data_IF_900890369806
#
_entry.id   IF_900890369806
#
_cell.length_a   1.000
_cell.length_b   1.000
_cell.length_c   1.000
_cell.angle_alpha   90.00
_cell.angle_beta   90.00
_cell.angle_gamma   90.00
#
_symmetry.space_group_name_H-M   'P 1'
#
loop_
_entity.id
_entity.type
_entity.pdbx_description
1 polymer ?
#
# COMPACT_ATOMS: atom_id res chain seq x y z
N UNK A 1 -45.31 -0.06 -15.78
CA UNK A 1 -46.03 1.31 -15.71
C UNK A 1 -47.24 1.16 -14.40
N UNK A 2 -47.12 2.37 -14.12
CA UNK A 2 -48.08 2.33 -12.63
C UNK A 2 -47.59 2.40 -11.49
N UNK A 3 -46.91 3.67 -10.86
CA UNK A 3 -46.56 3.82 -10.02
C UNK A 3 -47.42 3.99 -8.65
N UNK A 4 -47.08 3.81 -7.38
CA UNK A 4 -47.88 4.48 -5.93
C UNK A 4 -47.18 4.27 -4.75
N UNK A 5 -46.97 5.57 -4.93
CA UNK A 5 -46.08 6.74 -3.66
C UNK A 5 -46.81 6.64 -2.63
N UNK A 6 -46.41 5.79 -1.23
CA UNK A 6 -46.70 6.27 -0.02
C UNK A 6 -46.02 6.77 0.55
N UNK A 7 -46.41 8.00 1.49
CA UNK A 7 -45.76 9.19 1.78
C UNK A 7 -46.17 9.32 3.41
N UNK A 8 -45.49 9.37 4.11
CA UNK A 8 -46.09 9.75 5.70
C UNK A 8 -46.53 9.04 6.74
N UNK A 9 -45.97 8.92 7.86
CA UNK A 9 -45.96 9.37 8.93
C UNK A 9 -45.15 9.38 10.39
N UNK A 10 -44.28 10.01 10.57
CA UNK A 10 -43.80 10.20 11.81
C UNK A 10 -44.34 10.17 13.13
N UNK A 11 -43.99 9.18 14.06
CA UNK A 11 -44.65 9.09 15.06
C UNK A 11 -43.58 9.30 16.39
N UNK A 12 -43.19 10.94 16.74
CA UNK A 12 -42.82 11.37 18.39
C UNK A 12 -43.63 10.50 19.33
N UNK A 13 -42.74 9.74 19.91
CA UNK A 13 -42.68 9.24 21.07
C UNK A 13 -42.50 9.89 22.28
N UNK A 14 -42.77 11.06 22.84
CA UNK A 14 -42.13 12.11 23.83
C UNK A 14 -42.29 10.98 25.43
N UNK A 15 -41.15 10.79 25.85
CA UNK A 15 -41.39 10.88 27.35
C UNK A 15 -40.46 11.51 28.40
N UNK A 16 -40.94 12.15 28.52
CA UNK A 16 -40.74 12.98 29.68
C UNK A 16 -41.01 12.42 30.96
N UNK A 17 -40.02 12.69 31.88
CA UNK A 17 -40.21 12.89 33.58
C UNK A 17 -38.72 12.19 34.87
N UNK A 18 -38.53 12.77 35.16
CA UNK A 18 -37.41 12.82 36.28
C UNK A 18 -35.95 13.32 36.16
N UNK A 19 -35.96 14.71 36.69
CA UNK A 19 -35.31 15.23 37.97
C UNK A 19 -34.56 14.59 38.26
N UNK A 20 -32.73 15.00 38.36
CA UNK A 20 -31.91 15.01 39.85
C UNK A 20 -30.65 15.05 39.82
N UNK A 21 -30.84 16.53 40.45
CA UNK A 21 -29.45 17.26 40.80
C UNK A 21 -28.01 17.34 40.34
N UNK A 22 -28.27 18.46 39.68
CA UNK A 22 -26.18 19.21 39.35
C UNK A 22 -25.53 19.06 41.46
N UNK A 23 -24.13 19.19 41.63
CA UNK A 23 -23.90 20.56 42.16
C UNK A 23 -22.95 20.88 41.51
N UNK A 24 -22.91 22.36 41.64
CA UNK A 24 -21.74 23.38 41.04
C UNK A 24 -21.13 23.52 42.45
N UNK A 25 -19.85 24.83 42.68
CA UNK A 25 -19.06 25.37 43.54
C UNK A 25 -17.83 24.57 43.26
N UNK A 26 -16.36 24.99 43.42
CA UNK A 26 -15.68 26.05 43.86
C UNK A 26 -15.13 26.26 42.82
N UNK A 27 -14.55 27.51 42.25
CA UNK A 27 -13.01 28.23 41.56
C UNK A 27 -12.24 28.37 42.95
N UNK A 28 -11.27 28.08 43.05
CA UNK A 28 -9.94 28.63 44.06
C UNK A 28 -8.89 29.01 42.48
N UNK A 29 -8.31 30.50 42.68
CA UNK A 29 -7.75 30.97 42.40
C UNK A 29 -6.12 31.66 42.83
N UNK A 30 -5.32 31.60 42.09
CA UNK A 30 -3.93 31.91 42.55
C UNK A 30 -3.13 31.99 43.45
N UNK A 31 -2.22 31.10 43.73
CA UNK A 31 -0.34 31.76 44.40
C UNK A 31 0.54 31.76 43.23
N UNK A 32 0.82 33.12 42.57
CA UNK A 32 2.32 33.02 42.20
C UNK A 32 3.06 32.46 43.13
N UNK A 33 4.77 32.27 42.15
CA UNK A 33 5.55 32.31 42.47
C UNK A 33 6.55 32.32 41.32
N UNK A 34 7.61 33.08 41.27
CA UNK A 34 8.48 33.31 40.44
C UNK A 34 10.39 33.41 40.18
N UNK A 35 10.97 32.98 39.34
CA UNK A 35 12.31 32.95 39.19
C UNK A 35 12.79 30.71 39.54
N UNK A 36 13.50 30.22 38.79
CA UNK A 36 14.91 31.04 38.33
C UNK A 36 15.23 30.83 36.80
N UNK A 37 15.86 31.29 36.30
CA UNK A 37 16.33 30.91 34.51
C UNK A 37 17.53 30.07 34.57
N UNK A 38 17.90 29.26 34.07
CA UNK A 38 19.02 28.79 33.63
C UNK A 38 19.30 28.64 32.36
N UNK A 39 20.53 30.11 32.12
CA UNK A 39 21.01 30.35 30.48
C UNK A 39 21.86 28.62 30.35
N UNK A 40 21.81 28.40 28.96
CA UNK A 40 22.93 27.50 28.72
C UNK A 40 23.13 28.27 27.58
N UNK A 41 24.16 29.12 27.45
CA UNK A 41 25.79 29.83 26.82
C UNK A 41 25.90 28.40 25.86
N UNK A 42 25.47 28.81 24.21
CA UNK A 42 26.34 27.79 23.54
C UNK A 42 27.18 29.26 22.74
N UNK A 43 28.05 29.27 22.93
CA UNK A 43 29.32 30.31 22.31
C UNK A 43 29.25 30.03 20.20
N UNK A 44 29.00 31.15 20.45
CA UNK A 44 29.14 31.75 18.65
C UNK A 44 30.87 31.67 18.97
N UNK A 45 31.73 31.42 17.71
CA UNK A 45 32.96 31.65 17.31
C UNK A 45 32.87 31.56 15.89
N UNK A 46 33.17 32.68 15.25
CA UNK A 46 33.64 32.77 13.95
C UNK A 46 34.99 32.71 14.04
N UNK A 47 35.72 31.73 13.07
CA UNK A 47 36.85 32.05 12.44
C UNK A 47 37.10 32.18 11.09
N UNK A 48 37.32 32.76 10.12
CA UNK A 48 37.58 33.13 8.80
C UNK A 48 38.82 32.41 8.50
N UNK A 49 38.77 31.77 7.12
CA UNK A 49 39.99 32.28 6.58
C UNK A 49 40.09 31.00 5.54
N UNK A 50 39.88 31.37 4.03
CA UNK A 50 40.49 30.87 2.69
C UNK A 50 41.36 29.86 2.77
N UNK A 51 40.94 28.65 1.78
CA UNK A 51 41.69 28.34 0.57
C UNK A 51 41.00 27.49 -0.37
N UNK A 52 40.61 27.66 -1.75
CA UNK A 52 40.52 27.11 -2.81
C UNK A 52 41.53 25.95 -3.22
N UNK A 53 40.10 24.99 -3.71
CA UNK A 53 40.35 23.93 -4.62
C UNK A 53 39.59 23.87 -5.42
N UNK A 54 39.52 24.27 -6.69
CA UNK A 54 38.46 23.57 -7.68
C UNK A 54 38.47 22.24 -8.19
N UNK A 55 37.80 21.13 -7.62
CA UNK A 55 37.73 20.10 -8.72
C UNK A 55 38.08 20.48 -10.48
N UNK A 56 39.77 19.98 -10.70
CA UNK A 56 40.01 19.80 -12.32
C UNK A 56 39.12 18.60 -12.78
N UNK A 57 38.45 18.72 -14.21
CA UNK A 57 38.03 17.92 -14.59
C UNK A 57 39.10 17.16 -15.68
N UNK A 58 39.82 15.99 -15.10
CA UNK A 58 40.68 15.32 -15.75
C UNK A 58 40.22 14.38 -16.67
N UNK A 59 39.96 14.95 -17.81
CA UNK A 59 39.68 14.67 -18.87
C UNK A 59 40.98 13.43 -19.29
N UNK A 60 40.93 12.25 -18.81
CA UNK A 60 41.58 10.78 -19.54
C UNK A 60 41.44 11.09 -20.79
N UNK A 61 42.52 11.36 -21.90
CA UNK A 61 42.33 10.87 -23.10
C UNK A 61 42.52 8.95 -23.62
N UNK A 62 41.62 8.61 -23.35
CA UNK A 62 42.55 7.15 -23.73
C UNK A 62 42.63 7.08 -25.30
N UNK A 63 44.06 7.23 -25.47
CA UNK A 63 43.88 6.43 -26.97
C UNK A 63 43.61 4.93 -27.41
N UNK A 64 42.84 4.84 -28.08
CA UNK A 64 41.57 3.77 -28.51
C UNK A 64 42.28 3.39 -29.64
N UNK A 65 43.91 2.07 -29.27
CA UNK A 65 44.14 1.35 -30.78
C UNK A 65 42.73 0.66 -31.33
N UNK A 66 42.64 0.74 -32.84
CA UNK A 66 41.34 0.43 -33.45
C UNK A 66 42.58 -1.49 -33.55
N UNK A 67 41.60 -2.37 -32.68
CA UNK A 67 41.28 -3.61 -33.26
C UNK A 67 39.75 -3.69 -32.84
N UNK A 68 39.22 -4.64 -34.04
CA UNK A 68 38.07 -4.75 -34.30
C UNK A 68 37.06 -5.30 -32.89
N UNK A 69 36.12 -4.93 -32.65
CA UNK A 69 35.38 -5.37 -31.49
C UNK A 69 33.92 -5.71 -32.14
N UNK A 70 33.90 -6.81 -32.01
CA UNK A 70 32.31 -7.79 -32.52
C UNK A 70 31.26 -6.85 -32.19
N UNK A 71 30.19 -6.78 -33.25
CA UNK A 71 28.68 -6.65 -33.07
C UNK A 71 28.08 -6.96 -31.80
N UNK A 72 28.94 -7.58 -31.18
CA UNK A 72 27.98 -7.90 -29.51
C UNK A 72 28.79 -6.79 -28.31
N UNK A 73 29.73 -6.09 -28.55
CA UNK A 73 29.74 -5.12 -27.71
C UNK A 73 29.14 -4.27 -27.49
N UNK A 74 28.95 -3.84 -28.99
CA UNK A 74 27.91 -2.79 -29.16
C UNK A 74 26.35 -2.44 -28.84
N UNK A 75 25.93 -3.45 -28.37
CA UNK A 75 24.87 -4.36 -27.31
C UNK A 75 25.03 -3.61 -26.15
N UNK A 76 26.35 -3.75 -25.51
CA UNK A 76 26.18 -3.47 -23.97
C UNK A 76 26.54 -2.23 -23.39
N UNK A 77 26.75 -1.53 -24.86
CA UNK A 77 26.92 -0.06 -24.41
C UNK A 77 25.70 1.08 -24.70
N UNK A 78 24.18 -0.09 -25.34
CA UNK A 78 22.80 0.30 -25.16
C UNK A 78 22.20 -0.33 -23.82
N UNK A 79 23.03 0.71 -22.79
CA UNK A 79 22.37 0.09 -21.38
C UNK A 79 20.82 -0.96 -21.45
N UNK A 80 21.10 -1.64 -20.65
CA UNK A 80 19.01 -2.44 -20.64
C UNK A 80 18.12 -1.47 -20.14
N UNK A 81 17.41 -1.52 -20.71
CA UNK A 81 16.22 -1.05 -20.58
C UNK A 81 15.08 -1.69 -19.79
N UNK A 82 14.01 -0.91 -18.87
CA UNK A 82 13.00 -2.06 -18.14
C UNK A 82 11.78 -2.51 -19.16
N UNK A 83 11.02 -3.19 -18.99
CA UNK A 83 9.93 -3.40 -19.28
C UNK A 83 9.00 -2.30 -19.54
N UNK A 84 7.99 -2.94 -20.17
CA UNK A 84 6.79 -1.47 -20.83
C UNK A 84 5.75 -2.09 -19.99
N UNK A 85 5.06 -1.42 -18.98
CA UNK A 85 4.12 -1.98 -17.61
C UNK A 85 2.96 -2.16 -17.98
N UNK A 86 2.08 -3.04 -17.83
CA UNK A 86 0.96 -2.81 -17.73
C UNK A 86 0.46 -3.21 -19.88
N UNK A 87 1.32 -3.45 -19.94
CA UNK A 87 1.10 -3.96 -21.83
C UNK A 87 0.16 -5.18 -21.81
N UNK A 88 -0.31 -5.61 -22.50
CA UNK A 88 -1.89 -6.59 -22.43
C UNK A 88 -2.13 -6.30 -24.00
N UNK A 89 -1.34 -7.50 -24.81
CA UNK A 89 -2.08 -8.08 -25.85
C UNK A 89 -2.69 -9.52 -25.54
N UNK A 90 -3.88 -8.49 -26.71
CA UNK A 90 -5.32 -9.68 -26.30
C UNK A 90 -5.18 -10.57 -27.21
N UNK A 91 -4.46 -10.91 -28.52
CA UNK A 91 -3.90 -11.47 -29.18
C UNK A 91 -2.84 -12.86 -28.78
N UNK A 92 -2.47 -12.52 -27.94
CA UNK A 92 -1.44 -13.40 -27.27
C UNK A 92 -1.88 -14.53 -26.28
N UNK A 93 -3.37 -13.99 -25.43
CA UNK A 93 -3.73 -14.63 -24.78
C UNK A 93 -4.35 -16.05 -25.03
N UNK A 94 -4.33 -17.20 -23.76
CA UNK A 94 -4.88 -18.01 -24.42
C UNK A 94 -6.37 -18.57 -23.66
N UNK A 95 -7.07 -18.10 -24.22
CA UNK A 95 -8.76 -18.84 -22.99
C UNK A 95 -8.41 -19.60 -22.63
N UNK A 96 -8.04 -21.15 -22.59
CA UNK A 96 -7.63 -21.90 -22.03
C UNK A 96 -7.02 -21.26 -20.19
N UNK A 97 -5.63 -20.27 -20.24
CA UNK A 97 -5.07 -19.91 -19.14
C UNK A 97 -6.54 -19.25 -18.32
N UNK A 98 -6.83 -18.35 -18.95
CA UNK A 98 -8.77 -17.60 -18.07
C UNK A 98 -9.02 -18.92 -17.30
N UNK A 99 -9.64 -19.52 -17.92
CA UNK A 99 -10.78 -20.48 -17.56
C UNK A 99 -9.48 -21.17 -16.48
N UNK A 100 -8.28 -21.39 -16.71
CA UNK A 100 -7.92 -22.19 -15.38
C UNK A 100 -7.55 -21.31 -14.09
N UNK A 101 -7.43 -19.90 -14.31
CA UNK A 101 -7.14 -18.90 -13.53
C UNK A 101 -8.80 -18.57 -13.08
N UNK A 102 -9.70 -18.55 -13.49
CA UNK A 102 -11.10 -18.48 -13.07
C UNK A 102 -11.11 -19.75 -11.89
N UNK A 103 -10.72 -21.05 -12.54
CA UNK A 103 -10.97 -22.09 -11.59
C UNK A 103 -10.41 -21.79 -10.54
N UNK A 104 -8.85 -21.97 -10.48
CA UNK A 104 -8.04 -21.66 -9.41
C UNK A 104 -8.47 -20.81 -8.65
N UNK A 105 -8.72 -19.62 -8.92
CA UNK A 105 -9.24 -18.15 -7.89
C UNK A 105 -10.17 -18.98 -7.26
N UNK A 106 -11.58 -19.65 -8.20
CA UNK A 106 -12.34 -20.27 -7.45
C UNK A 106 -12.14 -21.23 -6.30
N UNK A 107 -11.22 -22.16 -6.34
CA UNK A 107 -10.78 -22.96 -5.64
C UNK A 107 -10.37 -22.07 -4.12
N UNK A 108 -9.23 -21.32 -4.22
CA UNK A 108 -8.54 -20.64 -3.83
C UNK A 108 -9.24 -19.88 -2.51
N UNK A 109 -10.29 -19.27 -3.49
CA UNK A 109 -11.40 -18.39 -2.27
C UNK A 109 -12.31 -19.49 -1.61
N UNK A 110 -12.73 -20.34 -2.16
CA UNK A 110 -13.32 -21.35 -1.36
C UNK A 110 -12.61 -21.98 -0.35
N UNK A 111 -11.38 -22.27 -0.30
CA UNK A 111 -10.25 -22.75 0.75
C UNK A 111 -10.26 -22.06 1.59
N UNK A 112 -10.03 -20.58 1.23
CA UNK A 112 -10.10 -19.32 2.18
C UNK A 112 -11.01 -19.29 3.31
N UNK A 113 -12.22 -19.68 2.14
CA UNK A 113 -13.49 -19.68 2.97
C UNK A 113 -13.89 -20.62 4.21
N UNK A 114 -13.57 -21.62 3.66
CA UNK A 114 -13.97 -22.58 4.85
C UNK A 114 -12.72 -23.03 5.88
N UNK A 115 -11.60 -23.21 5.77
CA UNK A 115 -10.17 -23.01 6.30
C UNK A 115 -10.26 -21.89 7.15
N UNK A 116 -10.54 -21.04 6.78
CA UNK A 116 -10.06 -19.74 7.85
C UNK A 116 -11.46 -18.41 7.69
N UNK A 117 -12.41 -18.17 6.62
CA UNK A 117 -13.06 -17.36 7.18
C UNK A 117 -14.25 -17.54 7.80
N UNK A 118 -14.65 -18.59 7.56
CA UNK A 118 -16.41 -19.39 7.82
C UNK A 118 -16.00 -19.15 9.37
N UNK A 119 -16.66 -19.10 10.28
CA UNK A 119 -16.88 -18.94 11.54
C UNK A 119 -17.32 -20.28 12.35
N UNK A 120 -17.85 -21.53 11.61
CA UNK A 120 -18.30 -22.66 11.80
C UNK A 120 -16.88 -23.61 11.85
N UNK A 121 -15.96 -23.63 10.77
CA UNK A 121 -14.97 -24.46 10.06
C UNK A 121 -13.50 -24.03 10.24
N UNK A 122 -13.79 -22.56 10.13
CA UNK A 122 -12.21 -21.90 10.03
C UNK A 122 -11.87 -21.47 11.09
N UNK A 123 -10.28 -21.38 10.99
CA UNK A 123 -9.43 -20.71 12.12
C UNK A 123 -9.14 -19.13 12.52
N UNK A 124 -9.63 -18.57 10.97
CA UNK A 124 -10.02 -16.73 11.29
C UNK A 124 -10.30 -16.06 12.79
N UNK A 125 -11.24 -16.69 12.96
CA UNK A 125 -11.95 -16.48 14.59
C UNK A 125 -11.83 -16.98 15.71
N UNK A 126 -10.38 -17.84 15.85
CA UNK A 126 -9.90 -18.24 16.97
C UNK A 126 -8.24 -17.46 16.97
N UNK A 127 -7.56 -17.30 15.58
CA UNK A 127 -6.61 -16.11 15.69
C UNK A 127 -6.62 -15.32 15.99
N UNK A 128 -7.89 -14.41 15.76
CA UNK A 128 -8.50 -13.12 16.06
C UNK A 128 -8.25 -12.85 17.45
N UNK A 129 -9.52 -13.53 18.30
CA UNK A 129 -9.23 -14.29 19.91
C UNK A 129 -8.44 -14.40 20.37
N UNK A 130 -7.37 -15.28 20.21
CA UNK A 130 -5.85 -15.32 20.72
C UNK A 130 -4.93 -13.96 20.62
N UNK A 131 -4.91 -13.06 19.30
CA UNK A 131 -4.45 -12.28 19.37
C UNK A 131 -5.02 -10.99 20.08
N UNK A 132 -6.22 -11.15 20.28
CA UNK A 132 -7.17 -10.07 21.09
C UNK A 132 -6.70 -10.83 22.77
N UNK A 133 -6.56 -11.63 23.48
CA UNK A 133 -5.85 -11.81 24.68
C UNK A 133 -4.89 -10.97 25.02
N UNK A 134 -4.10 -10.31 24.24
CA UNK A 134 -2.95 -10.01 24.76
C UNK A 134 -3.09 -8.40 24.49
N UNK A 135 -3.98 -7.47 24.54
CA UNK A 135 -4.30 -6.13 24.89
C UNK A 135 -6.11 -6.47 24.93
N UNK A 136 -6.73 -5.42 25.81
CA UNK A 136 -8.12 -5.11 25.49
C UNK A 136 -8.30 -3.43 25.06
N UNK A 137 -7.08 -3.29 24.54
CA UNK A 137 -7.22 -1.87 22.99
C UNK A 137 -7.01 -2.69 21.70
N UNK A 138 -8.27 -1.86 21.04
CA UNK A 138 -8.54 -2.39 19.75
C UNK A 138 -7.02 -1.69 19.03
N UNK A 139 -6.74 -0.43 19.42
CA UNK A 139 -5.38 -0.32 18.74
C UNK A 139 -4.17 -1.26 18.92
N UNK A 140 -3.58 -1.54 19.65
CA UNK A 140 -2.77 -2.41 20.31
C UNK A 140 -2.89 -3.64 19.68
N UNK A 141 -4.25 -4.21 19.91
CA UNK A 141 -4.41 -6.04 18.80
C UNK A 141 -4.18 -5.25 17.38
N UNK A 142 -4.89 -4.35 16.82
CA UNK A 142 -4.47 -3.95 15.38
C UNK A 142 -3.27 -3.81 14.99
N UNK A 143 -2.34 -3.19 15.95
CA UNK A 143 -0.82 -3.16 16.09
C UNK A 143 0.10 -4.52 15.84
N UNK A 144 -0.45 -5.17 16.60
CA UNK A 144 0.35 -6.38 16.87
C UNK A 144 -0.42 -7.62 15.57
N UNK A 145 -1.75 -7.67 14.99
CA UNK A 145 -2.34 -8.04 13.36
C UNK A 145 -1.46 -7.95 12.28
N UNK A 146 -1.20 -5.87 12.13
CA UNK A 146 -0.36 -5.34 11.61
C UNK A 146 0.89 -6.22 11.29
N UNK A 147 1.75 -6.24 12.06
CA UNK A 147 2.77 -6.75 12.51
C UNK A 147 3.01 -7.93 12.46
N UNK A 148 2.19 -9.49 12.75
CA UNK A 148 2.20 -10.65 12.23
C UNK A 148 2.00 -10.76 10.89
N UNK A 149 1.05 -9.97 10.40
CA UNK A 149 1.09 -9.98 8.55
C UNK A 149 2.66 -9.52 8.06
N UNK A 150 3.10 -8.17 8.71
CA UNK A 150 4.26 -7.63 7.83
C UNK A 150 5.11 -8.25 8.60
N UNK A 151 5.41 -9.00 9.25
CA UNK A 151 6.56 -9.78 8.97
C UNK A 151 6.48 -11.71 8.89
N UNK A 152 5.53 -12.25 8.58
CA UNK A 152 5.30 -13.33 7.84
C UNK A 152 5.10 -12.36 6.07
N UNK A 153 4.31 -11.66 5.69
CA UNK A 153 4.86 -11.91 4.41
C UNK A 153 5.57 -11.10 3.90
N UNK A 154 6.56 -10.08 4.67
CA UNK A 154 7.81 -9.57 3.84
C UNK A 154 9.00 -10.79 4.49
N UNK A 155 8.76 -11.46 5.07
CA UNK A 155 9.96 -12.43 5.97
C UNK A 155 9.52 -13.96 4.83
N UNK A 156 8.63 -14.28 4.37
CA UNK A 156 8.25 -15.25 3.36
C UNK A 156 8.67 -14.28 1.44
N UNK A 157 8.74 -13.13 1.76
CA UNK A 157 9.14 -12.44 0.09
C UNK A 157 10.40 -12.03 0.39
N UNK A 158 11.49 -12.39 1.54
CA UNK A 158 12.84 -12.05 1.40
C UNK A 158 13.35 -13.57 1.17
N UNK A 159 12.52 -14.64 1.88
CA UNK A 159 13.61 -15.76 1.43
C UNK A 159 13.11 -16.45 0.26
N UNK A 160 12.37 -15.51 -0.62
CA UNK A 160 11.57 -16.13 -2.14
C UNK A 160 12.72 -16.54 -2.53
N UNK A 161 14.09 -16.19 -2.69
CA UNK A 161 14.86 -16.92 -3.73
C UNK A 161 15.52 -18.18 -3.14
N UNK A 162 15.41 -18.72 -2.15
CA UNK A 162 15.91 -19.63 -1.18
C UNK A 162 14.99 -20.47 -1.31
N UNK A 163 13.50 -20.50 -1.02
CA UNK A 163 11.89 -21.32 -0.95
C UNK A 163 12.27 -21.66 -2.83
N UNK A 164 12.16 -20.80 -3.96
CA UNK A 164 11.94 -21.35 -5.06
C UNK A 164 13.21 -22.47 -5.09
N UNK A 165 13.90 -22.15 -4.78
CA UNK A 165 15.38 -22.85 -5.24
C UNK A 165 14.83 -24.85 -4.69
N UNK A 166 14.12 -24.49 -3.08
CA UNK A 166 14.35 -25.57 -2.59
C UNK A 166 12.61 -26.43 -2.88
N UNK A 167 11.84 -25.77 -3.09
CA UNK A 167 10.55 -26.19 -3.93
C UNK A 167 9.78 -26.35 -5.27
N UNK A 168 10.25 -24.93 -5.87
CA UNK A 168 9.67 -24.19 -7.09
C UNK A 168 9.47 -22.91 -6.74
N UNK A 169 9.03 -22.74 -8.20
CA UNK A 169 8.83 -20.95 -7.85
C UNK A 169 6.77 -20.80 -7.50
N UNK A 170 5.94 -22.07 -8.73
CA UNK A 170 4.96 -22.19 -8.46
C UNK A 170 4.54 -22.70 -7.00
N UNK A 171 4.84 -24.02 -6.37
CA UNK A 171 4.44 -24.26 -4.82
C UNK A 171 4.82 -22.86 -4.05
N UNK A 172 5.85 -22.14 -3.91
CA UNK A 172 6.86 -21.27 -3.37
C UNK A 172 5.64 -19.71 -2.90
N UNK A 173 5.33 -19.55 -4.14
CA UNK A 173 4.06 -18.63 -5.13
C UNK A 173 2.67 -19.38 -3.70
N UNK A 174 2.02 -20.49 -4.33
CA UNK A 174 1.13 -21.10 -3.38
C UNK A 174 1.00 -21.20 -1.85
N UNK A 175 2.00 -21.05 -1.36
CA UNK A 175 2.53 -21.16 -0.31
C UNK A 175 2.45 -20.03 0.54
N UNK A 176 3.40 -19.00 -0.04
CA UNK A 176 3.41 -17.87 0.07
C UNK A 176 1.79 -16.65 0.39
N UNK A 177 0.95 -16.78 -0.58
CA UNK A 177 -0.09 -16.42 -1.02
C UNK A 177 -1.40 -17.08 0.16
N UNK A 178 -1.11 -18.70 0.52
CA UNK A 178 -2.09 -19.03 1.50
C UNK A 178 -1.50 -18.97 2.87
N UNK A 179 -0.41 -18.13 3.27
CA UNK A 179 -0.30 -18.04 4.37
C UNK A 179 -0.81 -16.31 5.03
N UNK A 180 -0.25 -15.75 3.55
CA UNK A 180 -0.35 -13.88 3.64
C UNK A 180 -1.67 -13.70 3.70
N UNK A 181 -2.57 -14.35 2.54
CA UNK A 181 -3.99 -14.09 2.31
C UNK A 181 -4.95 -14.15 4.03
N UNK A 182 -4.64 -15.68 4.19
CA UNK A 182 -5.44 -15.75 5.72
C UNK A 182 -5.33 -13.94 6.49
N UNK A 183 -3.92 -13.92 6.56
CA UNK A 183 -3.52 -12.83 7.65
C UNK A 183 -4.00 -11.55 6.95
N UNK A 184 -3.89 -10.74 6.29
CA UNK A 184 -4.40 -9.95 5.40
C UNK A 184 -5.73 -9.86 5.78
N UNK A 185 -6.68 -11.30 5.25
CA UNK A 185 -8.14 -10.75 5.58
C UNK A 185 -8.49 -10.69 7.12
N UNK A 186 -7.74 -11.77 8.22
CA UNK A 186 -7.74 -11.14 9.36
C UNK A 186 -7.77 -9.81 9.98
N UNK A 187 -6.40 -9.09 9.25
CA UNK A 187 -6.19 -7.79 9.72
C UNK A 187 -7.10 -6.76 8.75
N UNK A 188 -7.88 -7.01 7.41
CA UNK A 188 -8.87 -6.17 6.97
C UNK A 188 -10.21 -6.35 7.96
N UNK A 189 -10.39 -7.16 8.31
CA UNK A 189 -11.78 -7.71 9.49
C UNK A 189 -12.12 -7.38 10.41
N UNK A 190 -10.56 -7.54 11.39
CA UNK A 190 -10.44 -6.66 12.40
C UNK A 190 -11.12 -5.20 12.66
N UNK A 191 -10.14 -4.87 11.41
CA UNK A 191 -10.12 -3.30 11.61
C UNK A 191 -11.35 -2.56 11.02
N UNK A 192 -12.11 -3.01 10.28
CA UNK A 192 -13.62 -3.04 9.96
C UNK A 192 -14.86 -2.84 11.03
N UNK A 193 -14.39 -3.87 11.04
CA UNK A 193 -15.76 -4.53 12.73
C UNK A 193 -14.76 -3.18 14.28
N UNK A 194 -13.84 -2.97 14.25
CA UNK A 194 -13.39 -1.92 15.43
C UNK A 194 -13.56 -0.61 14.59
N UNK A 195 -13.48 -0.26 13.69
CA UNK A 195 -13.08 1.06 12.80
C UNK A 195 -14.20 2.49 13.89
N UNK A 196 -15.25 1.92 15.16
CA UNK A 196 -15.66 3.28 15.88
C UNK A 196 -15.00 2.72 16.79
N UNK A 197 -14.50 2.23 17.32
CA UNK A 197 -13.52 2.32 19.25
C UNK A 197 -12.56 3.01 18.48
N UNK A 198 -12.21 2.89 20.28
CA UNK A 198 -10.98 4.15 20.60
C UNK A 198 -11.42 5.20 20.71
N UNK A 199 -10.55 6.45 21.02
CA UNK A 199 -10.96 7.67 20.95
C UNK A 199 -11.31 8.45 19.43
N UNK A 200 -12.26 9.56 19.43
CA UNK A 200 -12.56 10.08 18.30
C UNK A 200 -11.90 11.43 18.20
N UNK A 201 -10.83 11.92 17.67
CA UNK A 201 -9.96 12.27 17.69
C UNK A 201 -10.47 13.88 16.54
N UNK A 202 -11.09 13.83 15.79
CA UNK A 202 -12.08 14.80 14.61
C UNK A 202 -13.01 14.12 14.18
N UNK A 203 -13.88 14.87 13.78
CA UNK A 203 -15.36 14.99 12.69
C UNK A 203 -14.88 15.57 11.82
N UNK A 204 -14.82 15.18 10.56
CA UNK A 204 -14.88 16.42 9.73
C UNK A 204 -15.73 15.91 8.37
N UNK A 205 -16.91 15.00 8.34
CA UNK A 205 -16.93 14.23 7.09
C UNK A 205 -18.42 15.52 6.48
N UNK A 206 -18.60 16.51 7.51
CA UNK A 206 -20.03 17.70 7.46
C UNK A 206 -18.57 18.85 6.12
N UNK A 207 -17.91 18.59 6.38
CA UNK A 207 -16.78 19.87 5.70
C UNK A 207 -17.11 19.83 4.08
N UNK A 208 -17.54 20.66 3.88
CA UNK A 208 -17.67 21.13 2.16
C UNK A 208 -16.52 20.15 1.30
N UNK A 209 -17.01 19.30 0.58
CA UNK A 209 -16.03 18.84 -0.60
C UNK A 209 -15.02 17.73 -0.36
N UNK A 210 -14.96 17.59 1.22
CA UNK A 210 -14.20 16.74 1.96
C UNK A 210 -14.22 15.31 1.62
N UNK A 211 -15.72 14.87 1.11
CA UNK A 211 -16.48 13.60 0.73
C UNK A 211 -15.72 13.49 -0.80
N UNK A 212 -15.62 14.43 -1.47
CA UNK A 212 -15.29 14.06 -3.19
C UNK A 212 -13.69 14.06 -3.35
N UNK A 213 -13.08 14.82 -2.20
CA UNK A 213 -11.49 15.16 -1.93
C UNK A 213 -11.44 13.65 -1.86
N UNK A 214 -11.26 12.89 -0.49
CA UNK A 214 -11.08 11.69 -0.04
C UNK A 214 -11.39 10.76 -1.03
N UNK A 215 -12.74 10.88 -1.86
CA UNK A 215 -12.95 9.74 -2.86
C UNK A 215 -11.76 9.73 -3.73
N UNK A 216 -11.59 11.09 -4.19
CA UNK A 216 -11.00 10.98 -5.52
C UNK A 216 -9.18 11.20 -4.88
N UNK A 217 -9.01 10.81 -3.99
CA UNK A 217 -7.43 10.82 -3.29
C UNK A 217 -7.94 8.87 -3.15
N UNK A 218 -8.58 8.42 -2.79
CA UNK A 218 -8.59 6.66 -2.90
C UNK A 218 -8.71 6.23 -4.13
N UNK A 219 -9.50 6.86 -4.91
CA UNK A 219 -9.35 5.98 -6.68
C UNK A 219 -8.16 6.44 -7.02
N UNK A 220 -7.45 7.24 -7.13
CA UNK A 220 -5.85 7.80 -7.29
C UNK A 220 -5.31 6.89 -6.76
N UNK A 221 -5.06 6.39 -5.42
CA UNK A 221 -4.47 5.28 -4.76
C UNK A 221 -4.39 3.90 -5.27
N UNK A 222 -6.12 3.55 -6.08
CA UNK A 222 -6.06 2.51 -6.36
C UNK A 222 -4.58 2.37 -7.31
N UNK A 223 -4.74 3.36 -8.57
CA UNK A 223 -3.90 3.48 -9.50
C UNK A 223 -2.87 2.76 -9.53
N UNK A 224 -2.01 3.68 -7.99
CA UNK A 224 -0.87 3.13 -7.24
C UNK A 224 -0.58 2.18 -6.64
N UNK A 225 -1.78 1.18 -6.13
CA UNK A 225 -1.82 0.03 -5.90
C UNK A 225 -1.52 -1.33 -6.55
N UNK A 226 -2.72 -0.95 -7.59
CA UNK A 226 -2.57 -2.22 -8.84
C UNK A 226 -1.66 -2.46 -9.71
N UNK A 227 -0.99 -1.83 -9.93
CA UNK A 227 0.46 -2.03 -10.54
C UNK A 227 1.04 -3.63 -10.51
N UNK A 228 1.40 -3.93 -9.24
CA UNK A 228 1.46 -5.38 -8.48
C UNK A 228 1.16 -6.78 -9.29
N UNK A 229 -0.13 -6.37 -10.07
CA UNK A 229 -1.20 -7.41 -10.95
C UNK A 229 -1.50 -7.25 -11.80
N UNK A 230 -0.52 -6.41 -12.80
CA UNK A 230 -0.60 -6.00 -14.17
C UNK A 230 -0.39 -7.52 -14.75
N UNK A 231 0.16 -8.51 -14.37
CA UNK A 231 0.23 -10.34 -14.54
C UNK A 231 -0.66 -10.75 -13.72
N UNK A 232 -1.39 -11.11 -14.09
CA UNK A 232 -2.77 -11.72 -13.07
C UNK A 232 -2.58 -12.97 -13.77
N UNK A 233 -2.28 -13.47 -14.43
CA UNK A 233 -2.01 -15.35 -14.91
C UNK A 233 -0.67 -15.67 -13.80
N UNK A 234 0.29 -14.44 -13.43
CA UNK A 234 1.85 -14.90 -12.70
C UNK A 234 1.75 -14.64 -11.24
N UNK A 235 0.76 -14.07 -10.98
CA UNK A 235 0.12 -13.45 -9.85
C UNK A 235 -0.95 -14.69 -9.13
N UNK A 236 -1.50 -15.40 -9.96
CA UNK A 236 -2.52 -16.68 -9.50
C UNK A 236 -1.43 -18.14 -10.17
N UNK A 237 -0.30 -17.86 -10.22
CA UNK A 237 0.80 -18.66 -10.51
C UNK A 237 0.48 -19.89 -11.58
N UNK A 238 -0.70 -19.09 -12.29
CA UNK A 238 -0.74 -19.77 -13.71
C UNK A 238 -0.38 -20.25 -14.73
N UNK A 239 0.91 -19.14 -15.22
CA UNK A 239 1.82 -18.81 -15.64
C UNK A 239 2.86 -18.62 -14.41
N UNK A 240 4.37 -18.92 -15.40
CA UNK A 240 5.33 -18.72 -14.22
C UNK A 240 5.17 -17.73 -13.62
N UNK A 241 5.35 -17.82 -12.15
CA UNK A 241 5.65 -16.32 -11.90
C UNK A 241 7.33 -15.64 -12.06
N UNK A 242 6.91 -14.30 -12.39
CA UNK A 242 8.54 -13.84 -12.88
C UNK A 242 7.82 -12.12 -12.01
N UNK A 243 9.46 -11.25 -11.80
CA UNK A 243 9.77 -10.44 -11.36
C UNK A 243 9.80 -9.58 -12.75
N UNK A 244 9.53 -8.40 -12.40
CA UNK A 244 9.28 -7.28 -13.69
C UNK A 244 10.48 -6.30 -13.20
N UNK A 245 11.18 -5.60 -14.22
CA UNK A 245 12.02 -4.40 -14.16
C UNK A 245 11.17 -3.69 -15.15
N UNK A 246 10.53 -2.88 -14.20
CA UNK A 246 9.39 -1.49 -15.63
C UNK A 246 10.13 -0.34 -15.07
N UNK A 247 10.39 0.55 -16.37
CA UNK A 247 10.11 1.82 -16.74
C UNK A 247 9.16 3.23 -16.83
N UNK A 248 8.34 2.11 -17.43
CA UNK A 248 6.79 2.92 -17.93
C UNK A 248 5.92 2.93 -17.10
N UNK A 249 4.51 3.78 -17.44
CA UNK A 249 3.19 3.79 -16.72
C UNK A 249 3.47 4.74 -15.32
N UNK A 250 2.68 4.37 -14.38
CA UNK A 250 2.88 4.58 -13.35
C UNK A 250 4.54 4.19 -12.24
N UNK A 251 5.07 3.34 -12.85
CA UNK A 251 6.45 3.08 -12.27
C UNK A 251 7.25 4.44 -12.98
N UNK A 252 7.02 4.78 -14.06
CA UNK A 252 7.91 6.44 -14.17
C UNK A 252 7.52 7.15 -13.42
N UNK A 253 6.61 7.72 -12.77
CA UNK A 253 6.42 8.23 -11.70
C UNK A 253 6.68 8.15 -10.15
N UNK A 254 6.95 6.83 -9.50
CA UNK A 254 7.48 6.58 -8.87
C UNK A 254 7.65 4.86 -9.00
N UNK A 255 9.06 4.21 -8.88
CA UNK A 255 9.43 2.91 -8.80
C UNK A 255 8.95 1.93 -7.50
N UNK A 256 8.31 2.48 -6.81
CA UNK A 256 7.29 1.96 -5.70
C UNK A 256 5.49 2.38 -5.46
N UNK A 257 4.92 2.28 -6.75
CA UNK A 257 3.88 3.22 -6.45
C UNK A 257 3.09 2.29 -5.35
N UNK A 258 3.07 1.15 -5.08
CA UNK A 258 1.94 0.32 -3.83
C UNK A 258 2.74 0.97 -2.64
N UNK A 259 3.29 1.55 -2.54
CA UNK A 259 4.06 2.12 -1.09
C UNK A 259 3.21 3.45 -1.18
N UNK A 260 3.12 4.47 -2.44
CA UNK A 260 2.48 6.02 -2.83
C UNK A 260 1.26 5.43 -2.57
N UNK A 261 0.70 4.80 -2.83
CA UNK A 261 -1.28 4.22 -3.22
C UNK A 261 -1.01 3.83 -1.66
N UNK A 262 -0.88 3.28 -0.82
CA UNK A 262 -0.92 2.70 0.17
C UNK A 262 -0.79 3.81 1.47
N UNK A 263 0.22 4.65 1.77
CA UNK A 263 0.32 6.54 1.86
C UNK A 263 -1.31 6.76 1.74
N UNK A 264 -1.50 6.95 0.34
CA UNK A 264 -2.63 7.81 0.45
C UNK A 264 -3.79 7.48 0.77
N UNK A 265 -4.06 6.03 0.39
CA UNK A 265 -5.61 5.42 1.40
C UNK A 265 -5.71 5.49 2.50
N UNK A 266 -4.82 5.00 2.83
CA UNK A 266 -4.35 5.05 4.86
C UNK A 266 -4.58 6.79 5.31
N UNK A 267 -4.21 7.74 4.53
CA UNK A 267 -4.07 9.08 4.73
C UNK A 267 -5.93 9.60 4.06
N UNK A 268 -6.38 8.86 3.52
CA UNK A 268 -8.04 9.15 3.28
C UNK A 268 -8.37 8.81 4.11
N UNK A 269 -8.26 7.48 4.21
CA UNK A 269 -8.95 6.53 5.92
C UNK A 269 -9.02 7.00 6.90
N UNK A 270 -7.83 7.66 7.19
CA UNK A 270 -7.66 8.28 9.05
C UNK A 270 -8.71 9.50 8.67
N UNK A 271 -8.11 10.12 7.53
CA UNK A 271 -9.16 11.66 7.72
C UNK A 271 -10.43 11.17 7.29
N UNK A 272 -11.06 10.69 6.90
CA UNK A 272 -12.61 10.13 6.93
C UNK A 272 -13.02 9.28 8.21
N UNK A 273 -12.66 8.74 8.67
CA UNK A 273 -12.53 7.80 10.39
C UNK A 273 -12.79 9.15 11.33
N UNK A 274 -11.18 9.40 11.22
CA UNK A 274 -11.01 10.33 12.76
C UNK A 274 -10.95 9.78 13.81
N UNK A 275 -10.39 8.58 13.97
CA UNK A 275 -10.21 7.92 15.51
C UNK A 275 -8.92 7.22 16.10
N UNK A 276 -8.20 6.83 17.27
CA UNK A 276 -7.26 6.23 17.16
C UNK A 276 -7.32 4.96 16.74
N UNK A 277 -8.00 4.51 16.55
CA UNK A 277 -7.68 2.74 15.77
C UNK A 277 -7.74 3.04 14.14
N UNK A 278 -7.85 4.22 13.30
CA UNK A 278 -7.58 4.40 12.11
C UNK A 278 -6.02 4.84 12.29
N UNK A 279 -6.04 5.55 12.77
CA UNK A 279 -4.33 6.15 13.12
C UNK A 279 -3.54 4.94 13.15
N UNK A 280 -3.60 4.07 14.18
CA UNK A 280 -3.30 2.90 14.73
C UNK A 280 -2.95 2.31 13.44
N UNK A 281 -3.98 1.63 12.82
CA UNK A 281 -3.96 0.95 11.77
C UNK A 281 -2.86 1.94 10.01
N UNK A 282 -3.18 2.71 10.10
CA UNK A 282 -2.57 3.80 9.15
C UNK A 282 -1.09 3.56 9.23
N UNK A 283 -0.70 4.23 11.23
CA UNK A 283 0.85 4.11 10.91
C UNK A 283 1.41 2.62 11.00
N UNK A 284 1.19 1.49 11.52
CA UNK A 284 1.56 0.37 10.94
C UNK A 284 1.57 0.22 9.63
N UNK A 285 0.40 0.21 8.56
CA UNK A 285 0.66 -0.05 7.49
C UNK A 285 1.16 0.65 6.38
N UNK A 286 1.54 2.02 6.84
CA UNK A 286 2.69 3.27 6.19
C UNK A 286 4.04 2.71 6.94
N UNK A 287 4.18 2.15 7.72
CA UNK A 287 5.28 1.99 8.34
C UNK A 287 5.92 0.71 7.65
N UNK A 288 4.95 -0.25 7.84
CA UNK A 288 5.61 -1.20 6.84
C UNK A 288 5.50 -1.04 5.59
N UNK A 289 4.61 0.08 4.70
CA UNK A 289 5.22 -0.11 3.32
C UNK A 289 6.33 0.59 3.26
N UNK A 290 6.59 1.28 4.39
CA UNK A 290 8.00 2.20 3.96
C UNK A 290 9.24 1.23 3.98
N UNK A 291 8.90 0.26 4.71
CA UNK A 291 10.24 -0.88 5.27
C UNK A 291 9.61 -2.08 3.69
N UNK A 292 8.56 -2.17 3.34
CA UNK A 292 8.37 -2.72 2.01
C UNK A 292 9.20 -1.92 0.81
N UNK A 293 10.16 -0.77 0.80
CA UNK A 293 10.70 0.11 -0.26
C UNK A 293 11.78 -0.68 -0.56
N UNK A 294 12.80 -0.32 1.28
CA UNK A 294 13.65 -0.94 1.47
C UNK A 294 13.92 -2.14 0.91
N UNK A 295 13.11 -3.47 1.78
CA UNK A 295 13.10 -4.45 0.76
C UNK A 295 12.91 -5.01 -0.50
N UNK A 296 12.14 -3.90 -0.86
CA UNK A 296 12.00 -4.60 -2.20
C UNK A 296 13.08 -3.95 -3.04
N UNK A 297 13.82 -2.87 -3.01
CA UNK A 297 15.03 -2.59 -3.78
C UNK A 297 16.32 -4.08 -3.55
N UNK A 298 16.09 -4.01 -2.53
CA UNK A 298 17.10 -4.80 -1.57
C UNK A 298 17.16 -6.43 -2.73
N UNK A 299 16.00 -7.03 -2.80
CA UNK A 299 15.33 -8.30 -3.26
C UNK A 299 15.51 -7.82 -4.51
N UNK A 300 15.61 -6.95 -5.25
CA UNK A 300 15.62 -7.15 -6.71
C UNK A 300 17.04 -6.66 -6.54
N UNK A 301 17.83 -5.80 -6.22
CA UNK A 301 19.40 -5.54 -6.36
C UNK A 301 20.21 -6.92 -6.14
N UNK A 302 19.54 -8.03 -5.30
CA UNK A 302 20.28 -9.09 -5.10
C UNK A 302 19.89 -10.37 -6.28
N UNK A 303 18.63 -10.23 -7.35
CA UNK A 303 18.23 -11.12 -8.27
C UNK A 303 18.83 -10.50 -9.58
N UNK A 304 18.69 -9.18 -9.87
CA UNK A 304 19.27 -8.75 -11.15
C UNK A 304 20.45 -7.57 -11.09
N UNK A 305 21.19 -7.72 -9.78
CA UNK A 305 22.34 -6.56 -10.01
C UNK A 305 22.21 -5.60 -10.66
N UNK A 306 23.22 -5.71 -11.35
CA UNK A 306 23.39 -4.15 -12.10
C UNK A 306 22.43 -3.67 -12.76
N UNK A 307 21.49 -4.58 -13.91
CA UNK A 307 20.42 -3.84 -14.06
C UNK A 307 19.30 -3.26 -13.70
N UNK A 308 19.14 -4.11 -12.46
CA UNK A 308 18.36 -3.27 -11.08
C UNK A 308 19.01 -1.52 -11.22
N UNK A 309 20.21 -1.48 -11.05
CA UNK A 309 20.91 -0.72 -10.46
C UNK A 309 20.83 0.49 -11.75
N UNK A 310 20.72 0.17 -12.79
CA UNK A 310 20.62 0.75 -13.94
C UNK A 310 19.35 1.54 -13.57
N UNK A 311 18.20 0.64 -13.60
CA UNK A 311 16.31 0.95 -13.70
C UNK A 311 16.70 1.67 -12.48
N UNK A 312 17.20 1.69 -11.35
CA UNK A 312 16.94 2.39 -10.16
C UNK A 312 17.91 3.58 -10.33
N UNK A 313 18.74 4.07 -10.99
CA UNK A 313 19.20 4.98 -11.44
C UNK A 313 18.50 5.96 -12.41
N UNK A 314 17.65 5.45 -12.96
CA UNK A 314 16.44 6.37 -13.51
C UNK A 314 15.29 6.40 -13.42
N UNK A 315 14.80 5.83 -12.06
CA UNK A 315 13.24 6.09 -11.23
C UNK A 315 13.75 6.87 -10.24
N UNK A 316 12.88 7.20 -9.60
CA UNK A 316 12.72 7.48 -7.82
C UNK A 316 11.33 6.83 -6.81
N UNK A 317 12.05 6.61 -5.92
CA UNK A 317 10.91 6.18 -4.64
C UNK A 317 9.91 7.57 -4.81
N UNK A 318 10.21 8.58 -5.01
CA UNK A 318 9.64 9.75 -4.56
C UNK A 318 8.92 10.53 -5.78
N UNK A 319 7.49 10.32 -5.98
CA UNK A 319 6.07 10.40 -6.99
C UNK A 319 7.51 11.69 -8.03
N UNK A 320 7.36 11.56 -8.85
CA UNK A 320 7.57 12.29 -10.19
C UNK A 320 9.16 12.83 -9.88
N UNK A 321 10.36 12.81 -9.45
CA UNK A 321 11.33 13.08 -8.63
C UNK A 321 12.19 12.77 -10.11
N UNK A 322 12.19 11.53 -10.44
CA UNK A 322 13.19 11.40 -11.44
C UNK A 322 13.10 12.01 -12.98
N UNK A 323 11.67 12.73 -13.12
CA UNK A 323 11.09 13.10 -14.17
C UNK A 323 11.85 14.60 -13.99
N UNK A 324 11.38 14.80 -12.94
CA UNK A 324 12.13 16.70 -12.78
C UNK A 324 13.19 17.02 -13.01
N UNK A 325 14.48 15.40 -12.01
CA UNK A 325 15.42 15.89 -12.35
C UNK A 325 15.87 15.30 -13.65
N UNK A 326 15.39 15.51 -14.77
CA UNK A 326 15.58 14.64 -15.93
C UNK A 326 16.52 13.55 -15.85
N UNK A 327 16.67 12.62 -15.07
CA UNK A 327 16.72 11.25 -15.11
C UNK A 327 15.70 10.04 -15.51
N UNK A 328 14.54 10.73 -15.76
CA UNK A 328 12.98 9.66 -16.35
C UNK A 328 12.53 11.13 -17.54
N UNK A 329 12.34 10.19 -19.05
CA UNK A 329 11.78 11.54 -19.52
C UNK A 329 10.11 11.37 -19.45
N UNK A 330 9.54 12.11 -20.07
CA UNK A 330 8.04 11.53 -20.22
C UNK A 330 7.89 12.16 -21.48
N UNK A 331 7.92 11.20 -22.57
CA UNK A 331 7.39 11.13 -24.29
C UNK A 331 5.90 11.57 -24.29
N UNK A 332 6.03 12.73 -25.26
CA UNK A 332 4.70 13.39 -26.21
C UNK A 332 3.53 12.06 -25.77
N UNK A 333 3.34 11.03 -26.27
CA UNK A 333 2.55 10.57 -26.27
C UNK A 333 2.47 9.83 -24.36
N UNK A 334 2.70 10.23 -23.54
CA UNK A 334 2.95 9.20 -22.14
C UNK A 334 1.86 8.62 -21.74
N UNK A 335 0.89 9.46 -22.14
CA UNK A 335 -0.65 8.99 -21.96
C UNK A 335 -1.14 7.99 -22.09
N UNK A 336 -0.58 6.98 -23.53
CA UNK A 336 -0.75 5.70 -24.03
C UNK A 336 -0.72 4.54 -23.38
N UNK A 337 0.20 4.91 -21.76
CA UNK A 337 1.29 4.09 -21.26
C UNK A 337 -0.26 4.01 -20.17
N UNK A 338 -1.34 5.04 -19.95
CA UNK A 338 -2.44 4.69 -19.09
C UNK A 338 -4.04 4.60 -19.53
N UNK A 339 -3.77 4.20 -21.09
CA UNK A 339 -4.66 4.14 -21.83
C UNK A 339 -4.78 2.28 -22.19
N UNK A 340 -4.59 1.69 -21.42
CA UNK A 340 -4.53 0.17 -21.53
C UNK A 340 -5.41 -0.61 -20.63
N UNK A 341 -5.42 -2.12 -21.30
CA UNK A 341 -6.76 -2.94 -20.86
C UNK A 341 -6.56 -2.74 -19.07
N UNK A 342 -4.99 -3.04 -18.91
CA UNK A 342 -5.19 -3.26 -17.05
C UNK A 342 -5.39 -2.04 -16.18
N UNK A 343 -5.15 -0.34 -16.19
CA UNK A 343 -5.59 0.44 -15.99
C UNK A 343 -7.27 0.50 -16.00
N UNK A 344 -8.01 0.14 -17.18
CA UNK A 344 -9.49 0.19 -17.48
C UNK A 344 -10.28 -0.89 -16.41
N UNK A 345 -9.13 -2.18 -16.17
CA UNK A 345 -9.73 -2.86 -15.33
C UNK A 345 -9.89 -2.28 -13.83
N UNK A 346 -8.42 -2.35 -13.76
CA UNK A 346 -8.50 -0.81 -12.55
C UNK A 346 -9.70 -0.22 -11.90
N UNK A 347 -10.05 0.39 -13.25
CA UNK A 347 -11.03 1.71 -13.19
C UNK A 347 -12.45 0.72 -12.80
N UNK A 348 -12.72 -0.10 -13.37
CA UNK A 348 -13.73 -1.20 -12.88
C UNK A 348 -13.83 -1.45 -11.80
N UNK A 349 -12.93 -2.63 -11.04
CA UNK A 349 -12.31 -2.39 -9.93
C UNK A 349 -12.20 -1.76 -9.07
N UNK A 350 -11.58 -0.72 -9.18
CA UNK A 350 -12.28 0.47 -8.21
C UNK A 350 -13.70 0.67 -8.13
N UNK A 351 -13.89 1.23 -8.74
CA UNK A 351 -15.49 1.52 -8.91
C UNK A 351 -16.01 0.39 -8.21
N UNK A 352 -16.23 -0.82 -8.50
CA UNK A 352 -16.68 -2.16 -7.73
C UNK A 352 -16.59 -2.13 -6.39
N UNK A 353 -15.19 -2.23 -6.09
CA UNK A 353 -15.25 -1.43 -4.13
C UNK A 353 -15.47 -0.31 -3.64
N UNK A 354 -15.78 0.69 -4.35
CA UNK A 354 -16.82 1.95 -3.84
C UNK A 354 -17.89 1.41 -3.63
N UNK A 355 -18.48 0.99 -4.69
CA UNK A 355 -20.14 0.37 -4.86
C UNK A 355 -19.88 -0.74 -3.41
N UNK A 356 -19.32 -2.01 -3.42
CA UNK A 356 -19.38 -2.72 -2.98
C UNK A 356 -18.50 -2.84 -1.55
N UNK A 357 -18.76 -1.49 -0.62
CA UNK A 357 -18.04 -0.80 0.49
C UNK A 357 -19.23 -1.53 1.53
N UNK A 358 -20.31 -1.11 1.51
CA UNK A 358 -21.10 -1.12 2.42
C UNK A 358 -21.57 -2.98 2.39
N UNK A 359 -21.22 -4.03 1.71
CA UNK A 359 -21.27 -5.39 1.40
C UNK A 359 -20.00 -5.82 2.54
N UNK A 360 -18.84 -4.84 1.68
CA UNK A 360 -18.25 -5.61 2.77
C UNK A 360 -17.73 -5.60 4.24
N UNK A 361 -18.87 -3.71 4.37
CA UNK A 361 -18.90 -3.51 5.99
C UNK A 361 -19.74 -4.76 6.91
N UNK A 362 -20.98 -5.58 5.89
CA UNK A 362 -21.92 -6.33 6.17
C UNK A 362 -21.24 -7.51 6.57
N UNK A 363 -20.46 -7.86 5.29
CA UNK A 363 -19.89 -9.45 5.53
C UNK A 363 -19.13 -9.37 6.75
N UNK A 364 -18.02 -8.46 6.78
CA UNK A 364 -16.72 -8.62 7.96
C UNK A 364 -18.06 -8.63 9.22
N UNK A 365 -19.05 -7.90 9.32
CA UNK A 365 -19.84 -7.72 10.87
C UNK A 365 -20.20 -8.86 11.16
N UNK A 366 -20.79 -10.25 10.52
CA UNK A 366 -21.39 -11.17 10.32
C UNK A 366 -20.27 -12.48 10.85
N UNK A 367 -18.90 -11.82 10.71
CA UNK A 367 -17.47 -12.64 10.79
C UNK A 367 -17.75 -12.40 12.75
N UNK A 368 -17.88 -11.45 13.58
CA UNK A 368 -17.96 -10.98 14.58
C UNK A 368 -16.15 -11.28 15.53
N UNK A 369 -15.44 -11.02 14.26
CA UNK A 369 -13.76 -10.81 14.69
C UNK A 369 -13.36 -9.34 15.33
#
# INVERSE_FOLDING_TARGET
MAASVVVSTSLSVCFNYGYHRRPSISALSCHSNSITKTNLKLSSQCFSNSNSVAPIYCRKFVARTSIGENESESEKELGFVGEDSAVFELGKQKVSSWIYFTAILGVVLYVLNVAWIDNSTGYGKAFIDAVSTLSDSSEVVMLILILIFAGVHSGLASFRNTGEKLIGERPFRVLFAGISLPLAVSTVVYFINHRYDGLQLWQLQDAPGLHQLLWLSNFISFFFLYPSTFNLLEVAAVDKPKLHLWETGIIRITRHPQMVGQVIWCLAHTIWIGNSVAVAASIGLIAHHLFGVWNGDRRLAIRYGEDFELVRSRTSVVPFAAILDGRQELPKDFYKEFIRLPYLTVTVITLGAYFAHPLMQAASFNLHW
#
